data_IF_978815198531
#
_entry.id   IF_978815198531
#
_cell.length_a   1.000
_cell.length_b   1.000
_cell.length_c   1.000
_cell.angle_alpha   90.00
_cell.angle_beta   90.00
_cell.angle_gamma   90.00
#
_symmetry.space_group_name_H-M   'P 1'
#
loop_
_entity.id
_entity.type
_entity.pdbx_description
1 polymer ?
#
# COMPACT_ATOMS: atom_id res chain seq x y z
N UNK A 1 -14.65 25.40 11.75
CA UNK A 1 -14.06 24.11 12.01
C UNK A 1 -13.97 23.26 10.41
N UNK A 2 -12.62 23.31 10.35
CA UNK A 2 -12.33 23.28 9.09
C UNK A 2 -11.68 21.54 9.29
N UNK A 3 -12.68 20.78 8.51
CA UNK A 3 -12.14 19.58 8.36
C UNK A 3 -10.89 18.99 7.83
N UNK A 4 -9.99 18.84 8.67
CA UNK A 4 -8.97 18.59 8.20
C UNK A 4 -9.12 17.19 7.09
N UNK A 5 -8.54 17.35 5.46
CA UNK A 5 -8.68 16.79 4.64
C UNK A 5 -7.61 15.77 4.52
N UNK A 6 -7.94 14.81 5.44
CA UNK A 6 -6.74 13.48 5.24
C UNK A 6 -7.00 13.11 4.01
N UNK A 7 -6.21 13.52 3.20
CA UNK A 7 -6.31 13.42 2.09
C UNK A 7 -5.66 11.71 1.48
N UNK A 8 -6.95 10.70 1.72
CA UNK A 8 -6.78 9.71 1.50
C UNK A 8 -6.14 8.96 0.00
N UNK A 9 -4.98 8.61 -0.26
CA UNK A 9 -4.71 8.42 -1.78
C UNK A 9 -5.95 7.20 -2.19
N UNK A 10 -6.48 6.03 -1.58
CA UNK A 10 -7.46 5.20 -1.86
C UNK A 10 -7.95 4.95 -1.12
N UNK A 11 -9.09 3.79 -1.35
CA UNK A 11 -10.13 3.24 -0.37
C UNK A 11 -10.07 2.29 0.24
N UNK A 12 -10.75 1.25 1.19
CA UNK A 12 -10.62 -0.05 1.86
C UNK A 12 -10.71 -0.72 0.79
N UNK A 13 -11.64 -0.64 -0.20
CA UNK A 13 -12.57 -1.60 -1.08
C UNK A 13 -10.96 -1.73 -2.39
N UNK A 14 -10.65 -0.79 -2.46
CA UNK A 14 -9.73 -1.12 -3.41
C UNK A 14 -8.37 -2.04 -3.12
N UNK A 15 -7.93 -1.61 -1.68
CA UNK A 15 -7.01 -2.64 -0.68
C UNK A 15 -7.65 -4.14 -1.15
N UNK A 16 -9.43 -4.55 -0.70
CA UNK A 16 -9.31 -5.53 -0.66
C UNK A 16 -9.70 -6.74 -1.93
N UNK A 17 -9.84 -5.65 -3.01
CA UNK A 17 -10.08 -6.10 -4.02
C UNK A 17 -8.30 -6.29 -5.15
N UNK A 18 -7.39 -5.88 -4.60
CA UNK A 18 -6.28 -6.28 -4.77
C UNK A 18 -5.56 -7.17 -4.17
N UNK A 19 -6.23 -7.52 -2.84
CA UNK A 19 -5.64 -8.39 -2.00
C UNK A 19 -5.90 -9.94 -2.64
N UNK A 20 -6.88 -10.06 -2.96
CA UNK A 20 -7.74 -11.25 -4.25
C UNK A 20 -8.30 -12.31 -3.57
N UNK A 21 -8.29 -12.36 -1.90
CA UNK A 21 -9.06 -13.17 -1.10
C UNK A 21 -9.83 -12.42 -0.19
N UNK A 22 -10.34 -12.64 0.78
CA UNK A 22 -11.62 -12.19 1.81
C UNK A 22 -11.24 -12.45 2.93
N UNK A 23 -10.71 -11.39 4.12
CA UNK A 23 -10.79 -11.49 5.52
C UNK A 23 -11.94 -10.96 6.03
N UNK A 24 -12.69 -11.40 6.74
CA UNK A 24 -14.02 -11.14 7.29
C UNK A 24 -13.44 -10.29 8.73
N UNK A 25 -12.25 -10.59 9.12
CA UNK A 25 -11.44 -9.91 10.65
C UNK A 25 -10.66 -8.85 10.23
N UNK A 26 -10.35 -8.31 8.83
CA UNK A 26 -9.73 -7.38 7.90
C UNK A 26 -10.90 -6.04 7.69
N UNK A 27 -11.31 -5.47 9.00
CA UNK A 27 -12.14 -4.68 8.83
C UNK A 27 -11.94 -3.17 7.95
N UNK A 28 -12.74 -2.38 7.79
CA UNK A 28 -12.76 -1.38 7.00
C UNK A 28 -11.63 0.14 7.63
N UNK A 29 -11.68 -0.12 8.99
CA UNK A 29 -11.25 0.60 9.76
C UNK A 29 -9.50 0.11 9.86
N UNK A 30 -9.56 -1.05 10.08
CA UNK A 30 -8.15 -1.19 9.96
C UNK A 30 -7.34 -1.23 8.80
N UNK A 31 -7.89 -1.77 7.46
CA UNK A 31 -7.22 -0.87 6.64
C UNK A 31 -7.18 0.31 6.08
N UNK A 32 -8.25 1.38 6.80
CA UNK A 32 -7.57 2.33 6.41
C UNK A 32 -6.74 3.10 7.53
N UNK A 33 -6.19 2.78 8.69
CA UNK A 33 -5.34 2.77 9.59
C UNK A 33 -4.44 2.18 8.32
N UNK A 34 -3.85 1.32 7.76
CA UNK A 34 -3.06 0.72 6.69
C UNK A 34 -2.77 1.68 5.26
N UNK A 35 -3.96 2.29 5.17
CA UNK A 35 -3.83 3.38 4.51
C UNK A 35 -3.39 4.64 4.59
N UNK A 36 -4.04 5.07 5.80
CA UNK A 36 -3.01 6.32 6.18
C UNK A 36 -1.69 6.19 6.98
N UNK A 37 -1.37 5.19 6.88
CA UNK A 37 0.17 5.13 7.26
C UNK A 37 1.61 4.92 5.94
N UNK A 38 0.40 4.16 5.01
CA UNK A 38 0.85 3.99 3.57
C UNK A 38 1.00 6.04 2.77
N UNK A 39 -0.20 6.50 3.11
CA UNK A 39 -0.12 8.04 2.54
C UNK A 39 1.06 9.08 3.01
N UNK A 40 0.97 8.31 4.29
CA UNK A 40 2.28 9.36 4.98
C UNK A 40 3.52 9.20 4.43
N UNK A 41 3.84 7.70 4.76
CA UNK A 41 5.30 7.52 4.16
C UNK A 41 5.18 7.62 2.64
N UNK A 42 4.51 7.74 1.92
CA UNK A 42 4.49 8.32 0.21
C UNK A 42 4.72 9.46 0.41
N UNK A 43 3.89 10.32 0.99
CA UNK A 43 3.97 11.62 1.33
C UNK A 43 5.27 12.36 1.67
N UNK A 44 5.72 11.43 2.65
CA UNK A 44 7.12 11.74 3.10
C UNK A 44 7.98 11.72 2.50
N UNK A 45 8.26 10.31 1.74
CA UNK A 45 9.10 9.90 0.67
C UNK A 45 9.33 10.90 -0.17
N UNK A 46 8.22 11.39 -1.07
CA UNK A 46 8.16 12.33 -2.17
C UNK A 46 8.34 13.30 -1.67
N UNK A 47 8.14 14.57 -0.37
CA UNK A 47 7.85 15.02 0.30
C UNK A 47 6.94 16.01 -0.47
N UNK A 48 5.93 15.43 -0.91
CA UNK A 48 4.74 16.12 -1.64
C UNK A 48 3.33 15.63 -0.79
N UNK A 49 2.10 16.18 -0.88
CA UNK A 49 0.96 15.96 -0.89
C UNK A 49 0.32 15.56 -2.10
N UNK A 50 -0.42 14.29 -2.51
CA UNK A 50 -0.53 14.37 -3.90
C UNK A 50 -2.56 14.87 -4.26
N UNK A 51 -2.73 15.27 -4.64
CA UNK A 51 -4.16 15.67 -5.27
C UNK A 51 -4.38 15.24 -6.56
N UNK A 52 -5.65 14.96 -6.71
CA UNK A 52 -6.23 14.40 -7.91
C UNK A 52 -6.11 14.79 -9.30
N UNK A 53 -5.38 16.01 -9.08
CA UNK A 53 -5.04 16.97 -10.40
C UNK A 53 -3.59 17.08 -10.73
N UNK A 54 -2.74 16.23 -10.13
CA UNK A 54 -1.27 15.86 -9.90
C UNK A 54 -1.24 14.78 -10.84
N UNK A 55 -0.36 15.08 -11.86
CA UNK A 55 0.13 13.85 -13.08
C UNK A 55 0.70 12.84 -12.75
N UNK A 56 0.99 12.41 -11.55
CA UNK A 56 1.43 11.38 -10.57
C UNK A 56 0.99 10.60 -9.69
N UNK A 57 -0.40 11.13 -9.58
CA UNK A 57 -1.73 11.05 -8.87
C UNK A 57 -2.50 9.58 -8.80
N UNK A 58 -2.61 8.77 -10.10
CA UNK A 58 -2.77 7.30 -10.17
C UNK A 58 -1.52 6.46 -9.82
N UNK A 59 -0.28 7.12 -9.96
CA UNK A 59 0.89 6.22 -9.80
C UNK A 59 0.53 6.49 -8.08
N UNK A 60 1.11 7.21 -7.21
CA UNK A 60 0.83 7.59 -5.91
C UNK A 60 -0.18 6.87 -5.28
N UNK A 61 -1.49 6.61 -6.14
CA UNK A 61 -2.78 5.96 -5.54
C UNK A 61 -2.48 4.57 -5.89
N UNK A 62 -1.68 3.88 -6.75
CA UNK A 62 -0.86 2.72 -7.25
C UNK A 62 -0.29 2.03 -5.92
N UNK A 63 0.90 3.04 -5.51
CA UNK A 63 1.72 2.68 -4.56
C UNK A 63 1.12 2.71 -3.19
N UNK A 64 0.53 3.49 -2.98
CA UNK A 64 -0.24 3.30 -1.59
C UNK A 64 -1.28 2.15 -1.59
N UNK A 65 -1.87 1.53 -2.68
CA UNK A 65 -2.69 0.73 -2.23
C UNK A 65 -2.21 -0.59 -2.32
N UNK A 66 -0.69 -1.07 -3.15
CA UNK A 66 0.10 -2.01 -2.80
C UNK A 66 0.64 -2.10 -1.58
N UNK A 67 1.21 -1.09 -0.78
CA UNK A 67 2.02 -0.74 0.36
C UNK A 67 0.54 -1.34 1.57
N UNK A 68 -0.69 -1.01 1.15
CA UNK A 68 -1.57 -1.18 2.48
C UNK A 68 -2.07 -2.47 2.73
N UNK A 69 -2.16 -2.65 0.99
CA UNK A 69 -2.17 -4.48 0.81
C UNK A 69 -1.02 -5.01 1.85
N UNK A 70 -0.01 -4.90 0.98
CA UNK A 70 1.25 -5.86 2.05
C UNK A 70 0.91 -5.66 3.35
N UNK A 71 0.93 -4.73 4.39
CA UNK A 71 0.81 -4.47 5.71
C UNK A 71 -0.85 -5.22 5.80
N UNK A 72 -1.46 -5.32 5.09
CA UNK A 72 -2.51 -6.57 4.93
C UNK A 72 -2.55 -7.69 5.47
N UNK A 73 -1.69 -8.35 4.38
CA UNK A 73 -1.29 -9.43 4.01
C UNK A 73 -0.09 -9.61 5.37
N UNK A 74 0.46 -8.59 5.90
CA UNK A 74 1.39 -9.31 6.82
C UNK A 74 1.10 -9.49 8.10
N UNK A 75 -0.37 -8.54 8.56
CA UNK A 75 -0.92 -8.78 9.60
C UNK A 75 -1.27 -10.18 10.35
N UNK A 76 -0.71 -10.43 11.36
CA UNK A 76 -0.87 -12.06 11.82
C UNK A 76 -3.16 -11.82 12.30
N UNK A 77 -3.25 -12.67 11.21
CA UNK A 77 -4.65 -12.87 11.01
C UNK A 77 -5.18 -13.64 12.75
N UNK A 78 -5.77 -12.69 13.51
CA UNK A 78 -6.64 -12.99 14.68
C UNK A 78 -7.91 -13.68 14.09
N UNK A 79 -7.28 -14.98 13.53
CA UNK A 79 -8.75 -15.49 12.37
C UNK A 79 -8.60 -17.11 12.26
N UNK A 80 -9.52 -17.69 12.02
CA UNK A 80 -9.10 -19.10 11.72
C UNK A 80 -8.01 -18.89 10.19
N UNK A 81 -7.56 -19.93 10.10
CA UNK A 81 -6.29 -20.21 9.12
C UNK A 81 -7.30 -20.77 7.92
N UNK A 82 -7.21 -19.47 6.65
CA UNK A 82 -7.64 -19.88 5.81
C UNK A 82 -7.12 -21.36 5.12
N UNK A 83 -7.20 -22.02 4.23
CA UNK A 83 -6.40 -23.10 3.55
C UNK A 83 -6.46 -24.28 4.63
N UNK A 84 -7.63 -25.06 5.08
CA UNK A 84 -7.72 -26.19 6.00
C UNK A 84 -8.31 -26.87 4.54
N UNK A 85 -7.29 -28.01 3.90
CA UNK A 85 -7.83 -29.14 3.56
C UNK A 85 -8.67 -30.22 4.53
N UNK A 86 -9.55 -30.33 4.09
CA UNK A 86 -10.99 -31.24 4.86
C UNK A 86 -10.94 -32.85 3.78
N UNK A 87 -10.16 -33.36 4.03
CA UNK A 87 -10.71 -34.82 3.96
C UNK A 87 -10.68 -35.15 4.99
N UNK A 88 -11.59 -36.24 4.85
CA UNK A 88 -12.74 -36.89 6.56
C UNK A 88 -12.62 -37.34 7.34
N UNK A 89 -10.84 -37.80 7.47
CA UNK A 89 -10.55 -38.34 8.51
C UNK A 89 -8.93 -37.71 8.63
N UNK A 90 -7.86 -36.75 8.10
CA UNK A 90 -7.15 -36.14 9.00
C UNK A 90 -6.85 -34.72 8.56
N UNK A 91 -6.67 -33.64 9.90
CA UNK A 91 -6.33 -32.25 9.31
C UNK A 91 -4.80 -32.19 9.17
N UNK A 92 -4.74 -31.91 7.94
CA UNK A 92 -3.16 -31.84 7.75
C UNK A 92 -3.11 -30.57 7.39
N UNK A 93 -2.22 -29.26 8.59
CA UNK A 93 -2.10 -28.11 8.41
C UNK A 93 -0.43 -28.02 7.53
N UNK A 94 -0.32 -27.54 5.86
CA UNK A 94 0.22 -27.06 5.72
C UNK A 94 1.12 -25.54 5.63
N UNK A 95 0.95 -25.69 7.00
CA UNK A 95 1.81 -24.12 7.73
C UNK A 95 2.95 -23.63 6.49
N UNK A 96 4.18 -24.54 6.52
CA UNK A 96 5.46 -23.82 5.24
C UNK A 96 5.24 -23.40 4.31
N UNK A 97 3.51 -23.63 3.71
CA UNK A 97 3.89 -23.52 2.07
C UNK A 97 2.77 -22.35 2.24
N UNK A 98 1.86 -22.38 3.25
CA UNK A 98 1.09 -20.90 3.39
C UNK A 98 1.82 -19.57 3.40
N UNK A 99 2.85 -19.78 4.50
CA UNK A 99 3.86 -18.84 4.76
C UNK A 99 4.26 -18.08 3.81
N UNK A 100 4.88 -19.11 3.02
CA UNK A 100 6.12 -19.05 1.50
C UNK A 100 4.88 -18.43 0.50
N UNK A 101 3.71 -18.55 0.40
CA UNK A 101 3.31 -18.16 -0.53
C UNK A 101 2.70 -16.56 -0.42
N UNK A 102 2.36 -16.40 1.27
CA UNK A 102 2.05 -14.95 1.69
C UNK A 102 3.11 -13.95 1.68
N UNK A 103 4.64 -14.63 2.20
CA UNK A 103 5.88 -14.02 1.66
C UNK A 103 6.02 -13.21 0.22
N UNK A 104 5.64 -14.28 -0.70
CA UNK A 104 5.92 -13.88 -2.00
C UNK A 104 5.34 -12.57 -2.57
N UNK A 105 4.23 -12.88 -2.15
CA UNK A 105 2.73 -11.98 -2.61
C UNK A 105 3.38 -10.58 -1.77
N UNK A 106 3.43 -10.44 0.17
CA UNK A 106 4.48 -9.60 0.44
C UNK A 106 5.50 -8.57 -0.69
N UNK A 107 6.66 -9.83 -0.73
CA UNK A 107 7.75 -8.88 -1.26
C UNK A 107 7.40 -8.62 -2.55
N UNK A 108 6.24 -9.32 -3.39
CA UNK A 108 5.85 -8.66 -5.10
C UNK A 108 5.49 -7.29 -4.58
N UNK A 109 4.47 -6.81 -3.66
CA UNK A 109 3.95 -5.72 -3.20
C UNK A 109 4.69 -4.51 -3.05
N UNK A 110 5.51 -5.24 -2.08
CA UNK A 110 6.42 -4.18 -1.43
C UNK A 110 7.79 -3.86 -2.84
N UNK A 111 7.85 -4.47 -3.21
CA UNK A 111 9.07 -4.13 -4.91
C UNK A 111 8.46 -3.33 -5.78
N UNK A 112 7.14 -3.74 -5.91
CA UNK A 112 5.92 -2.63 -6.68
C UNK A 112 6.02 -1.24 -6.14
N UNK A 113 5.63 -1.35 -4.89
CA UNK A 113 5.54 0.29 -4.29
C UNK A 113 6.90 0.87 -3.86
N UNK A 114 8.02 -0.11 -3.77
CA UNK A 114 9.38 0.57 -3.95
C UNK A 114 9.67 1.08 -4.96
N UNK A 115 9.75 0.81 -6.58
CA UNK A 115 9.69 0.99 -7.67
C UNK A 115 9.00 2.10 -8.13
N UNK A 116 7.43 2.18 -8.19
CA UNK A 116 6.23 3.47 -8.11
C UNK A 116 6.92 4.56 -6.95
N UNK A 117 7.37 4.40 -5.33
CA UNK A 117 8.23 5.56 -5.12
C UNK A 117 9.66 5.81 -5.56
N UNK A 118 10.58 4.95 -6.06
CA UNK A 118 11.85 5.61 -7.34
C UNK A 118 11.20 6.63 -8.01
N UNK A 119 10.34 6.41 -8.81
CA UNK A 119 9.57 7.30 -9.81
C UNK A 119 8.79 8.57 -9.48
N UNK A 120 8.01 8.55 -8.05
CA UNK A 120 7.79 9.63 -7.42
C UNK A 120 9.32 10.79 -6.82
N UNK A 121 9.83 10.46 -6.89
CA UNK A 121 11.60 11.10 -6.23
C UNK A 121 11.76 11.59 -7.44
N UNK A 122 11.87 10.90 -8.87
CA UNK A 122 12.93 11.31 -9.99
C UNK A 122 12.31 12.73 -10.21
N UNK A 123 11.01 12.65 -10.26
CA UNK A 123 9.91 14.02 -10.83
C UNK A 123 10.16 14.91 -9.81
N UNK A 124 10.87 14.80 -8.89
CA UNK A 124 11.26 16.50 -8.08
C UNK A 124 12.81 16.63 -8.04
N UNK A 125 13.38 15.88 -9.08
CA UNK A 125 14.90 16.32 -9.60
C UNK A 125 15.28 16.56 -10.33
N UNK A 126 13.80 17.02 -11.39
CA UNK A 126 14.07 17.97 -12.77
C UNK A 126 14.03 19.44 -12.43
N UNK A 127 14.23 19.94 -11.33
CA UNK A 127 14.40 21.41 -11.10
C UNK A 127 15.37 21.86 -11.98
N UNK A 128 15.56 22.63 -13.20
CA UNK A 128 16.40 23.11 -14.43
C UNK A 128 16.82 24.71 -13.09
N UNK A 129 18.28 25.12 -12.94
CA UNK A 129 18.40 25.99 -11.70
C UNK A 129 17.84 26.87 -12.68
N UNK A 130 17.25 27.59 -13.10
CA UNK A 130 17.05 29.37 -13.51
C UNK A 130 17.41 30.28 -12.23
N UNK A 131 18.81 30.37 -12.47
CA UNK A 131 19.33 31.23 -12.05
C UNK A 131 19.75 32.60 -13.20
N UNK A 132 18.46 32.78 -13.32
CA UNK A 132 18.38 34.15 -13.57
C UNK A 132 19.05 34.88 -13.00
N UNK A 133 20.16 35.51 -13.38
CA UNK A 133 20.83 37.00 -13.05
C UNK A 133 19.17 38.19 -14.01
N UNK A 134 19.65 39.28 -13.47
CA UNK A 134 20.50 39.97 -12.52
C UNK A 134 20.20 41.22 -11.67
N UNK A 135 21.04 41.91 -11.49
CA UNK A 135 20.91 42.89 -10.06
C UNK A 135 21.28 42.50 -8.97
N UNK A 136 22.66 43.16 -8.45
CA UNK A 136 23.43 43.16 -6.82
C UNK A 136 25.15 43.47 -7.74
#
# INVERSE_FOLDING_TARGET
>A
MGAEMTSTLTTPERVRNRMGYSDATLTNQIIQEYIDDATAYIQRVARKTFTPADPLYELARSVCTDLATAYAIVRPAGGVIDGLDYTIDELKVKKSEQTKSRQRTVEKFIRFAEKGLEQLQDDDTDYPQSNTGPYG
#
